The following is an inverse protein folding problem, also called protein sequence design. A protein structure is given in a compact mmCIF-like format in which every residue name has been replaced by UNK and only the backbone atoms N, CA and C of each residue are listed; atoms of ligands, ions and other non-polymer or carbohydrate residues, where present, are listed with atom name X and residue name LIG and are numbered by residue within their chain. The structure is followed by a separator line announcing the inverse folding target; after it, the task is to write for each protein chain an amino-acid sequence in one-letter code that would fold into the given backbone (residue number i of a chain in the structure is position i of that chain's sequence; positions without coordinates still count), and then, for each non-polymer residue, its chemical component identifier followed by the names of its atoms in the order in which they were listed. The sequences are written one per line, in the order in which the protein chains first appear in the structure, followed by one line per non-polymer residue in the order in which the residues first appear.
data_IF_692032030398
#
_entry.id   IF_692032030398
#
_cell.length_a   1.000
_cell.length_b   1.000
_cell.length_c   1.000
_cell.angle_alpha   90.00
_cell.angle_beta   90.00
_cell.angle_gamma   90.00
#
_symmetry.space_group_name_H-M   'P 1'
#
loop_
_entity.id
_entity.type
_entity.pdbx_description
1 polymer ?
#
# COMPACT_ATOMS: atom_id res chain seq x y z
N UNK A 1 38.77 -1.51 1.33
CA UNK A 1 37.36 -2.07 0.17
C UNK A 1 36.31 -2.66 1.15
N UNK A 2 35.85 -1.97 2.33
CA UNK A 2 34.63 -3.00 2.80
C UNK A 2 33.28 -3.17 1.57
N UNK A 3 33.02 -4.59 0.97
CA UNK A 3 32.12 -4.49 -0.38
C UNK A 3 31.19 -4.47 0.88
N UNK A 4 29.81 -3.35 1.21
CA UNK A 4 28.66 -3.74 1.88
C UNK A 4 27.81 -4.66 0.70
N UNK A 5 27.45 -5.45 1.33
CA UNK A 5 26.64 -6.57 0.70
C UNK A 5 25.65 -6.21 0.81
N UNK A 6 24.92 -5.65 -0.26
CA UNK A 6 23.21 -5.66 -0.50
C UNK A 6 22.04 -6.46 -0.94
N UNK A 7 20.78 -6.87 -0.22
CA UNK A 7 20.10 -7.83 -0.18
C UNK A 7 19.60 -7.80 -1.72
N UNK A 8 19.63 -8.66 -2.23
CA UNK A 8 18.90 -8.80 -3.15
C UNK A 8 16.95 -8.19 -3.10
N UNK A 9 16.04 -7.59 -4.14
CA UNK A 9 15.15 -7.62 -3.77
C UNK A 9 14.28 -8.11 -3.15
N UNK A 10 14.45 -9.64 -3.48
CA UNK A 10 13.36 -10.94 -2.95
C UNK A 10 13.94 -11.02 -1.72
N UNK A 11 14.99 -10.95 -1.62
CA UNK A 11 15.77 -11.58 0.12
C UNK A 11 14.66 -10.20 0.79
N UNK A 12 14.29 -9.48 0.51
CA UNK A 12 14.23 -7.95 1.39
C UNK A 12 12.22 -8.30 1.53
N UNK A 13 11.86 -8.51 0.44
CA UNK A 13 10.80 -8.36 0.30
C UNK A 13 9.88 -9.98 0.63
N UNK A 14 10.99 -11.15 0.43
CA UNK A 14 10.88 -11.89 1.66
C UNK A 14 10.91 -12.19 3.45
N UNK A 15 11.96 -11.48 3.74
CA UNK A 15 12.03 -10.73 4.95
C UNK A 15 10.96 -10.24 5.53
N UNK A 16 10.22 -8.86 4.89
CA UNK A 16 8.67 -8.10 4.85
C UNK A 16 7.85 -9.31 5.54
N UNK A 17 7.37 -10.46 4.20
CA UNK A 17 6.30 -11.06 4.24
C UNK A 17 6.60 -11.97 5.43
N UNK A 18 7.92 -12.43 5.62
CA UNK A 18 7.81 -13.37 6.66
C UNK A 18 7.45 -12.87 8.00
N UNK A 19 7.60 -11.27 8.27
CA UNK A 19 7.32 -11.08 9.10
C UNK A 19 5.74 -10.70 9.09
N UNK A 20 5.43 -9.97 8.45
CA UNK A 20 4.03 -9.95 8.22
C UNK A 20 3.25 -11.34 8.41
N UNK A 21 3.68 -12.02 8.03
CA UNK A 21 2.81 -13.54 8.23
C UNK A 21 2.94 -13.91 9.69
N UNK A 22 4.00 -13.75 10.51
CA UNK A 22 4.51 -14.03 11.88
C UNK A 22 3.05 -13.01 12.59
N UNK A 23 3.50 -12.27 12.27
CA UNK A 23 2.22 -10.80 12.97
C UNK A 23 0.34 -11.57 12.80
N UNK A 24 0.34 -11.15 11.83
CA UNK A 24 -0.72 -11.36 10.71
C UNK A 24 -1.12 -12.39 10.01
N UNK A 25 -0.94 -13.78 10.09
CA UNK A 25 -1.45 -14.92 9.68
C UNK A 25 -3.12 -15.28 9.20
N UNK A 26 -3.64 -14.96 10.52
CA UNK A 26 -5.07 -14.65 10.89
C UNK A 26 -6.02 -13.79 10.81
N UNK A 27 -7.15 -13.74 10.24
CA UNK A 27 -7.96 -12.74 10.22
C UNK A 27 -7.74 -12.34 8.91
N UNK A 28 -8.60 -11.19 8.48
CA UNK A 28 -7.83 -9.83 7.49
C UNK A 28 -7.44 -8.46 7.82
N UNK A 29 -6.01 -8.71 7.07
CA UNK A 29 -5.02 -7.36 7.66
C UNK A 29 -4.56 -6.79 6.88
N UNK A 30 -4.40 -5.11 7.03
CA UNK A 30 -4.14 -4.28 6.05
C UNK A 30 -2.80 -3.86 5.87
N UNK A 31 -1.72 -3.97 5.07
CA UNK A 31 -1.00 -3.43 4.87
C UNK A 31 -0.70 -2.38 4.24
N UNK A 32 -0.09 -1.18 4.75
CA UNK A 32 0.26 0.04 4.18
C UNK A 32 1.62 -0.13 3.30
N UNK A 33 1.57 0.47 2.36
CA UNK A 33 2.98 0.95 1.47
C UNK A 33 2.76 2.67 1.47
N UNK A 34 3.95 3.27 2.51
CA UNK A 34 3.44 4.75 2.32
C UNK A 34 4.30 5.82 1.74
N UNK A 35 4.77 6.82 1.45
CA UNK A 35 5.82 6.92 1.14
C UNK A 35 6.11 8.25 0.66
N UNK A 36 7.19 9.50 0.08
CA UNK A 36 6.75 10.47 -0.49
C UNK A 36 6.20 10.53 -1.82
N UNK A 37 5.51 11.73 -2.56
CA UNK A 37 5.41 11.50 -4.23
C UNK A 37 6.11 10.92 -5.20
N UNK A 38 6.05 9.89 -5.92
CA UNK A 38 6.90 9.04 -7.26
C UNK A 38 8.18 8.34 -6.41
N UNK A 39 8.18 8.03 -5.35
CA UNK A 39 9.04 7.47 -4.42
C UNK A 39 8.74 5.53 -4.26
N UNK A 40 7.99 5.34 -5.33
CA UNK A 40 7.99 4.10 -6.03
C UNK A 40 7.13 3.37 -4.84
N UNK A 41 5.99 3.34 -4.58
CA UNK A 41 5.06 2.94 -3.36
C UNK A 41 4.15 2.05 -3.85
N UNK A 42 4.15 2.43 -5.13
CA UNK A 42 2.91 1.39 -6.31
C UNK A 42 3.54 -0.31 -6.49
N UNK A 43 4.66 0.10 -7.07
CA UNK A 43 5.66 -1.30 -7.76
C UNK A 43 6.14 -2.20 -6.34
N UNK A 44 6.59 -1.16 -4.97
CA UNK A 44 7.09 -1.93 -4.08
C UNK A 44 5.80 -2.56 -3.47
N UNK A 45 4.25 -2.24 -3.45
CA UNK A 45 3.47 -2.93 -2.95
C UNK A 45 2.82 -3.75 -3.80
N UNK A 46 3.28 -3.35 -5.27
CA UNK A 46 3.01 -5.17 -6.33
C UNK A 46 3.49 -5.99 -5.67
N UNK A 47 5.33 -5.94 -5.60
CA UNK A 47 6.47 -6.64 -4.86
C UNK A 47 6.08 -7.27 -3.87
N UNK A 48 5.23 -6.77 -3.12
CA UNK A 48 5.10 -6.72 -1.44
C UNK A 48 4.37 -8.05 -1.56
N UNK A 49 3.02 -7.86 -2.43
CA UNK A 49 2.12 -8.73 -2.50
C UNK A 49 2.36 -10.27 -3.23
N UNK A 50 2.90 -9.95 -4.67
CA UNK A 50 3.53 -10.83 -5.04
C UNK A 50 4.47 -11.75 -3.99
N UNK A 51 5.45 -11.12 -3.14
CA UNK A 51 5.94 -12.15 -2.41
C UNK A 51 4.93 -12.97 -1.09
N UNK A 52 3.79 -12.04 -0.62
CA UNK A 52 2.92 -12.60 0.20
C UNK A 52 2.36 -14.29 -0.40
N UNK A 53 1.85 -14.21 -1.55
CA UNK A 53 1.33 -14.88 -2.40
C UNK A 53 2.65 -16.34 -3.01
N UNK A 54 3.52 -15.86 -3.19
CA UNK A 54 5.04 -16.51 -2.90
C UNK A 54 5.20 -17.63 -1.35
N UNK A 55 4.69 -16.76 -0.77
CA UNK A 55 4.83 -17.53 1.06
C UNK A 55 3.93 -18.45 1.44
N UNK A 56 2.85 -18.01 0.13
CA UNK A 56 1.20 -19.10 0.13
C UNK A 56 0.20 -18.15 1.06
N UNK A 57 0.02 -17.23 1.46
CA UNK A 57 -1.02 -16.56 1.52
C UNK A 57 -1.83 -15.61 0.57
N UNK A 58 -2.94 -15.36 0.67
CA UNK A 58 -3.12 -14.43 -0.13
C UNK A 58 -3.43 -13.36 0.07
N UNK A 59 -3.11 -12.23 -0.96
CA UNK A 59 -2.68 -10.84 -0.83
C UNK A 59 -3.54 -10.36 -2.15
N UNK A 60 -3.73 -9.45 -1.89
CA UNK A 60 -4.69 -8.42 -2.97
C UNK A 60 -4.69 -6.81 -2.55
N UNK A 61 -4.28 -6.35 -3.63
CA UNK A 61 -3.51 -4.87 -4.28
C UNK A 61 -4.58 -3.82 -4.22
N UNK A 62 -4.62 -3.01 -3.84
CA UNK A 62 -5.40 -1.74 -4.10
C UNK A 62 -4.26 -0.11 -3.83
N UNK A 63 -4.86 0.41 -4.77
CA UNK A 63 -4.22 2.23 -4.73
C UNK A 63 -5.51 2.75 -4.22
N UNK A 64 -4.81 4.16 -2.95
CA UNK A 64 -5.55 5.21 -2.86
C UNK A 64 -6.17 6.14 -3.68
N UNK A 65 -5.21 6.07 -4.69
CA UNK A 65 -5.23 6.68 -5.91
C UNK A 65 -6.31 6.60 -6.97
N UNK A 66 -7.03 5.30 -7.04
CA UNK A 66 -7.95 3.96 -7.67
C UNK A 66 -9.22 4.44 -7.01
N UNK A 67 -9.51 5.42 -6.02
CA UNK A 67 -10.71 5.87 -5.23
C UNK A 67 -10.98 7.42 -5.52
N UNK A 68 -10.13 7.41 -6.38
CA UNK A 68 -10.45 9.70 -6.77
C UNK A 68 -11.82 9.46 -7.18
N UNK A 69 -12.89 11.03 -6.59
CA UNK A 69 -13.90 11.61 -7.25
C UNK A 69 -13.37 12.18 -8.77
N UNK A 70 -14.28 11.70 -9.45
CA UNK A 70 -14.23 12.48 -11.41
C UNK A 70 -14.12 14.22 -10.67
N UNK A 71 -13.36 14.99 -12.17
CA UNK A 71 -13.19 15.54 -12.05
C UNK A 71 -14.87 16.06 -12.63
N UNK A 72 -15.57 17.16 -11.77
CA UNK A 72 -16.75 17.61 -11.68
C UNK A 72 -17.08 18.68 -13.32
N UNK A 73 -17.62 18.88 -13.96
CA UNK A 73 -17.83 19.90 -14.81
C UNK A 73 -17.66 21.14 -14.03
N UNK A 74 -16.52 22.35 -14.05
CA UNK A 74 -16.29 23.34 -13.40
C UNK A 74 -15.31 23.48 -12.17
N UNK A 75 -14.40 22.19 -12.12
CA UNK A 75 -13.60 22.60 -10.77
C UNK A 75 -12.19 22.30 -11.43
N UNK A 76 -12.04 23.81 -11.41
CA UNK A 76 -10.69 24.18 -12.09
C UNK A 76 -9.50 23.64 -11.21
N UNK A 77 -8.96 22.03 -11.16
CA UNK A 77 -7.82 21.70 -11.11
C UNK A 77 -7.03 21.83 -12.30
N UNK A 78 -5.74 22.10 -11.54
CA UNK A 78 -4.73 22.71 -13.11
C UNK A 78 -4.71 20.97 -13.48
N UNK A 79 -4.39 21.05 -14.81
CA UNK A 79 -4.49 19.72 -15.74
C UNK A 79 -2.87 18.95 -15.80
N UNK A 80 -3.45 17.78 -15.44
CA UNK A 80 -2.46 16.68 -14.96
C UNK A 80 -1.88 16.54 -13.23
N UNK A 81 -2.72 17.08 -12.23
CA UNK A 81 -2.52 16.54 -10.84
C UNK A 81 -3.69 15.96 -10.84
N UNK A 82 -3.78 14.36 -10.16
CA UNK A 82 -4.07 13.52 -9.68
C UNK A 82 -5.58 14.13 -9.22
N UNK A 83 -6.67 13.09 -9.41
CA UNK A 83 -7.85 13.39 -8.58
C UNK A 83 -7.89 12.90 -7.28
N UNK A 84 -8.74 14.04 -6.29
CA UNK A 84 -8.51 14.19 -5.04
C UNK A 84 -9.39 12.50 -4.61
N UNK A 85 -8.67 12.26 -3.45
CA UNK A 85 -9.49 10.73 -3.20
C UNK A 85 -10.36 10.99 -2.39
N UNK A 86 -11.63 10.03 -2.54
CA UNK A 86 -12.82 9.41 -1.99
C UNK A 86 -12.81 9.16 -1.02
N UNK A 87 -12.35 9.25 0.01
CA UNK A 87 -11.96 8.93 1.20
C UNK A 87 -13.67 7.96 1.56
N UNK A 88 -14.86 8.46 1.57
CA UNK A 88 -15.97 8.14 1.57
C UNK A 88 -16.16 6.75 0.61
N UNK A 89 -16.15 6.77 -0.34
CA UNK A 89 -16.42 5.77 -1.35
C UNK A 89 -15.18 4.52 -1.04
N UNK A 90 -14.17 5.18 -0.71
CA UNK A 90 -12.91 3.85 -0.44
C UNK A 90 -13.21 3.32 0.75
N UNK A 91 -13.97 4.11 1.98
CA UNK A 91 -14.59 3.20 3.01
C UNK A 91 -15.15 2.46 2.60
N UNK A 92 -16.20 2.27 1.89
CA UNK A 92 -17.46 2.04 2.03
C UNK A 92 -17.62 0.42 0.70
N UNK A 93 -17.00 0.85 -0.14
CA UNK A 93 -16.65 -0.40 -0.91
C UNK A 93 -15.34 -1.00 -0.77
N UNK A 94 -14.55 -0.95 -0.29
CA UNK A 94 -13.00 -1.73 0.15
C UNK A 94 -12.60 -1.77 1.56
N UNK A 95 -13.19 -0.70 2.46
CA UNK A 95 -12.46 -1.11 3.69
C UNK A 95 -13.87 -1.63 4.70
N UNK A 96 -14.51 -1.20 4.94
CA UNK A 96 -15.76 -1.88 5.34
C UNK A 96 -15.76 -3.15 4.88
N UNK A 97 -16.37 -3.56 3.85
CA UNK A 97 -16.52 -5.01 3.16
C UNK A 97 -15.06 -6.07 3.70
N UNK A 98 -13.80 -5.60 3.42
CA UNK A 98 -12.76 -6.18 3.51
C UNK A 98 -12.58 -6.46 5.13
N UNK A 99 -12.97 -5.56 6.24
CA UNK A 99 -13.31 -6.02 7.52
C UNK A 99 -13.70 -6.97 7.66
N UNK A 100 -15.27 -7.15 7.15
CA UNK A 100 -15.93 -7.90 7.80
C UNK A 100 -15.71 -9.51 7.33
N UNK A 101 -15.04 -9.78 6.79
CA UNK A 101 -14.08 -11.07 5.87
C UNK A 101 -15.14 -11.77 5.83
N UNK A 102 -15.46 -13.08 5.98
CA UNK A 102 -15.69 -14.25 5.29
C UNK A 102 -16.53 -13.86 3.63
N UNK A 103 -17.14 -14.68 3.35
CA UNK A 103 -17.98 -14.51 1.83
C UNK A 103 -18.14 -12.61 1.42
N UNK A 104 -17.70 -11.99 2.10
CA UNK A 104 -17.88 -10.36 1.53
C UNK A 104 -17.31 -10.05 0.54
N UNK A 105 -17.73 -9.45 -0.70
CA UNK A 105 -16.80 -8.95 -1.61
C UNK A 105 -16.63 -7.60 -1.64
N UNK A 106 -15.28 -6.91 -1.75
CA UNK A 106 -14.75 -5.96 -1.76
C UNK A 106 -14.28 -5.45 -3.22
N UNK A 107 -14.89 -4.08 -3.31
CA UNK A 107 -13.83 -3.35 -4.71
C UNK A 107 -12.88 -2.82 -4.65
N UNK A 108 -11.01 -3.29 -5.46
CA UNK A 108 -10.20 -3.17 -5.17
C UNK A 108 -9.98 -1.88 -5.95
N UNK A 109 -10.77 -1.44 -6.72
CA UNK A 109 -10.77 -0.48 -7.83
C UNK A 109 -12.13 0.34 -8.33
N UNK A 110 -12.01 1.59 -7.89
CA UNK A 110 -13.35 1.90 -8.49
C UNK A 110 -12.77 3.71 -9.78
N UNK A 111 -11.70 3.94 -9.65
CA UNK A 111 -11.51 4.65 -10.71
C UNK A 111 -9.86 4.21 -11.66
N UNK A 112 -9.69 4.44 -12.39
CA UNK A 112 -8.70 4.44 -12.95
C UNK A 112 -7.73 5.64 -12.88
N UNK A 113 -6.60 5.78 -11.78
CA UNK A 113 -5.44 7.00 -11.45
C UNK A 113 -4.72 7.14 -12.88
N UNK A 114 -4.31 6.27 -13.80
CA UNK A 114 -3.34 6.42 -14.76
C UNK A 114 -4.30 7.19 -15.70
N UNK A 115 -5.36 6.75 -16.24
CA UNK A 115 -6.59 7.34 -17.26
C UNK A 115 -7.19 8.45 -17.16
N UNK A 116 -7.45 8.56 -15.54
CA UNK A 116 -8.36 9.53 -14.83
C UNK A 116 -9.94 9.48 -15.30
N UNK A 117 -10.11 8.00 -15.35
CA UNK A 117 -11.53 7.66 -15.87
C UNK A 117 -12.30 7.01 -14.20
N UNK A 118 -13.12 7.02 -14.57
CA UNK A 118 -14.23 5.91 -13.73
C UNK A 118 -13.84 4.48 -14.69
N UNK A 119 -14.05 3.47 -13.51
CA UNK A 119 -14.00 2.22 -13.94
C UNK A 119 -15.05 2.12 -13.81
N UNK A 120 -15.63 0.33 -14.10
CA UNK A 120 -16.83 -0.15 -14.44
C UNK A 120 -16.52 -1.03 -12.47
N UNK A 121 -16.70 -0.76 -11.26
CA UNK A 121 -16.76 -1.86 -9.95
C UNK A 121 -16.49 -3.04 -10.15
N UNK A 122 -15.26 -3.79 -9.92
CA UNK A 122 -15.24 -5.24 -10.04
C UNK A 122 -15.47 -5.42 -8.72
N UNK A 123 -16.00 -6.32 -8.09
CA UNK A 123 -16.36 -7.28 -7.14
C UNK A 123 -15.26 -8.44 -6.84
N UNK A 124 -14.81 -8.46 -5.94
CA UNK A 124 -13.14 -10.04 -5.32
C UNK A 124 -14.08 -10.31 -3.68
N UNK A 125 -13.64 -11.48 -3.86
CA UNK A 125 -13.67 -12.58 -2.38
C UNK A 125 -12.33 -13.01 -2.77
N UNK A 126 -12.08 -13.29 -1.25
CA UNK A 126 -11.04 -14.01 -1.00
C UNK A 126 -11.04 -14.76 0.59
N UNK A 127 -9.90 -15.35 1.13
CA UNK A 127 -10.46 -16.46 2.23
C UNK A 127 -10.32 -15.26 3.23
N UNK A 128 -10.50 -15.88 4.42
CA UNK A 128 -10.83 -15.25 5.67
C UNK A 128 -9.55 -14.42 6.51
N UNK A 129 -8.46 -15.25 5.78
CA UNK A 129 -7.06 -14.29 6.30
C UNK A 129 -5.94 -13.88 5.10
N UNK A 130 -7.12 -13.43 4.28
CA UNK A 130 -6.80 -12.25 3.07
C UNK A 130 -5.90 -11.19 3.47
N UNK A 131 -4.72 -10.66 3.05
CA UNK A 131 -4.11 -9.35 3.19
C UNK A 131 -4.21 -8.42 1.89
N UNK A 132 -4.49 -7.52 2.32
CA UNK A 132 -4.46 -6.82 1.70
C UNK A 132 -3.43 -5.18 1.31
N UNK A 133 -2.53 -5.48 0.76
CA UNK A 133 -1.63 -4.49 0.17
C UNK A 133 -1.73 -2.78 -0.48
N UNK A 134 -2.05 -1.84 0.53
CA UNK A 134 -2.64 -0.39 0.16
C UNK A 134 -1.58 0.21 0.02
N UNK A 135 -1.37 1.06 -1.33
CA UNK A 135 -0.30 1.87 -1.45
C UNK A 135 -1.01 3.09 -1.49
N UNK A 136 0.29 4.38 -1.43
CA UNK A 136 -0.31 5.81 -1.59
C UNK A 136 0.58 6.57 -1.09
N UNK A 137 -0.14 7.81 -1.39
CA UNK A 137 0.95 9.00 -0.48
C UNK A 137 -0.27 9.03 1.05
N UNK A 138 0.46 9.63 1.92
CA UNK A 138 -0.25 10.31 3.31
C UNK A 138 -1.26 9.37 3.76
N UNK A 139 -1.01 8.11 3.91
CA UNK A 139 -1.81 7.13 4.30
C UNK A 139 -1.72 7.32 6.01
N UNK A 140 -1.27 8.12 6.78
CA UNK A 140 -1.71 8.59 7.73
C UNK A 140 -3.06 9.71 7.93
N UNK A 141 -3.52 9.61 6.88
CA UNK A 141 -4.86 10.97 6.96
C UNK A 141 -5.80 10.22 7.98
N UNK A 142 -6.59 11.38 8.67
CA UNK A 142 -7.46 10.97 9.81
C UNK A 142 -8.15 9.60 8.97
N UNK A 143 -9.02 9.82 7.88
CA UNK A 143 -9.80 8.62 7.38
C UNK A 143 -9.63 7.17 7.17
N UNK A 144 -8.49 7.15 7.24
CA UNK A 144 -7.60 6.01 7.75
C UNK A 144 -6.82 5.86 8.94
N UNK A 145 -7.31 6.34 9.57
CA UNK A 145 -6.27 6.25 11.26
C UNK A 145 -6.72 4.69 11.57
N UNK A 146 -6.11 3.84 12.33
CA UNK A 146 -6.40 2.55 12.99
C UNK A 146 -6.49 2.07 12.12
N UNK A 147 -6.45 1.85 10.56
CA UNK A 147 -6.35 0.59 9.49
C UNK A 147 -5.63 -0.13 9.62
N UNK A 148 -4.50 0.52 9.69
CA UNK A 148 -3.23 -0.54 9.37
C UNK A 148 -2.78 -1.15 10.08
N UNK A 149 -2.28 -2.67 9.97
CA UNK A 149 -2.01 -3.58 11.06
C UNK A 149 -0.14 -3.54 10.69
N UNK A 150 0.00 -3.58 9.49
CA UNK A 150 1.85 -3.34 9.09
C UNK A 150 1.42 -1.67 8.48
N UNK A 151 2.74 -1.47 8.60
CA UNK A 151 3.35 -0.35 7.48
C UNK A 151 4.71 0.19 7.26
N UNK A 152 4.60 0.12 5.98
CA UNK A 152 6.27 0.20 5.47
C UNK A 152 6.15 1.42 4.78
N UNK A 153 7.51 2.51 5.10
CA UNK A 153 7.43 3.76 4.60
C UNK A 153 8.85 3.32 3.64
N UNK A 154 8.45 3.29 2.47
CA UNK A 154 9.32 3.65 0.96
C UNK A 154 9.81 5.13 0.76
N UNK A 155 11.52 5.08 0.57
CA UNK A 155 11.76 6.49 0.30
C UNK A 155 13.33 6.18 -0.81
N UNK A 156 13.70 7.20 -1.62
CA UNK A 156 15.08 6.78 -2.05
C UNK A 156 15.80 7.57 -1.61
N UNK A 157 16.09 7.33 -0.02
CA UNK A 157 17.03 7.77 0.35
C UNK A 157 16.76 8.79 1.79
N UNK A 158 15.62 8.90 2.66
CA UNK A 158 15.67 9.11 4.31
C UNK A 158 14.98 10.51 3.92
N UNK A 159 13.75 10.75 3.23
CA UNK A 159 12.22 11.42 3.07
C UNK A 159 11.71 10.99 4.74
N UNK A 160 11.31 12.56 5.05
CA UNK A 160 9.79 12.41 6.21
C UNK A 160 8.59 12.82 5.63
N UNK A 161 7.59 11.97 6.74
CA UNK A 161 6.14 12.62 6.15
C UNK A 161 5.57 11.12 6.55
N UNK A 162 3.84 11.36 6.38
CA UNK A 162 2.35 10.19 6.25
C UNK A 162 3.17 9.70 7.61
N UNK A 163 3.41 7.74 7.28
CA UNK A 163 3.78 7.12 8.00
C UNK A 163 4.79 6.59 8.55
N UNK A 164 5.59 7.96 7.95
CA UNK A 164 6.89 7.34 8.46
C UNK A 164 7.66 7.29 9.73
N UNK A 165 6.79 7.97 11.08
CA UNK A 165 7.35 8.07 12.32
C UNK A 165 6.05 6.58 13.00
N UNK A 166 5.26 6.40 12.13
CA UNK A 166 4.81 5.01 12.93
C UNK A 166 4.90 3.73 12.23
N UNK A 167 6.12 4.09 11.12
CA UNK A 167 6.64 3.10 10.28
C UNK A 167 6.55 1.56 11.05
N UNK A 168 6.37 0.36 10.86
CA UNK A 168 6.97 -0.58 10.86
C UNK A 168 8.13 -1.11 10.28
N UNK A 169 8.08 -0.68 9.08
CA UNK A 169 9.66 -0.82 8.42
C UNK A 169 9.66 0.49 7.59
N UNK A 170 10.73 0.93 7.89
CA UNK A 170 11.13 1.68 6.54
C UNK A 170 12.74 0.85 5.74
N UNK A 171 11.91 1.21 4.23
CA UNK A 171 12.60 0.77 3.20
C UNK A 171 13.32 1.66 2.58
N UNK A 172 14.60 1.79 2.10
CA UNK A 172 15.08 2.47 1.17
C UNK A 172 15.15 1.94 -0.09
N UNK A 173 14.71 2.81 -1.40
CA UNK A 173 14.26 2.00 -2.50
C UNK A 173 15.08 2.87 -4.03
N UNK A 174 16.00 3.54 -3.06
CA UNK A 174 16.94 4.24 -4.07
C UNK A 174 17.25 3.63 -5.30
N UNK A 175 17.81 1.92 -4.57
CA UNK A 175 18.02 1.25 -5.82
C UNK A 175 16.68 -0.02 -5.96
N UNK A 176 15.51 0.18 -7.09
CA UNK A 176 14.55 -0.84 -6.92
C UNK A 176 14.69 -2.45 -6.77
N UNK A 177 15.91 -2.68 -7.28
CA UNK A 177 16.54 -3.96 -7.84
C UNK A 177 16.82 -4.42 -5.95
N UNK A 178 17.47 -3.77 -5.19
CA UNK A 178 18.48 -3.63 -3.95
C UNK A 178 17.75 -2.86 -2.77
N UNK A 179 16.27 -3.02 -2.67
CA UNK A 179 15.88 -1.99 -1.74
C UNK A 179 16.23 -2.41 -0.40
N UNK A 180 16.43 -1.34 0.77
CA UNK A 180 16.95 -2.00 1.79
C UNK A 180 16.65 -1.59 3.05
N UNK A 181 16.31 -2.31 4.00
CA UNK A 181 15.65 -1.81 5.39
C UNK A 181 16.91 -0.81 6.14
N UNK A 182 16.08 0.13 6.49
CA UNK A 182 16.39 1.04 7.02
C UNK A 182 16.28 1.15 8.97
N UNK A 183 16.69 0.97 9.37
CA UNK A 183 16.80 1.33 10.98
C UNK A 183 16.62 2.78 11.04
N UNK A 184 16.04 3.74 11.90
CA UNK A 184 16.28 4.72 12.25
C UNK A 184 17.00 4.96 13.69
N UNK A 185 18.28 5.00 13.84
CA UNK A 185 19.12 4.70 14.92
C UNK A 185 18.49 5.75 16.24
N UNK A 186 17.51 5.06 16.79
CA UNK A 186 17.18 5.72 17.92
C UNK A 186 18.28 5.82 18.78
N UNK A 187 18.94 6.66 19.20
CA UNK A 187 20.06 6.95 20.11
C UNK A 187 18.74 7.25 21.35
#
# INVERSE_FOLDING_TARGET
MTTRWAPAKKDTLRALATEILHNYSRGRAFVAVDGPAGAGQSAFADDLAAALVEAGHAAFRASVSDFGRPRGEGGAVADGEPAPVDGALLRRVLVEPFRLGGSTAWVPAAFDSASQREVEPRWVTGPDDALLVVDGEALGRPELAGLWNYTVWVTPGGGRGGLRAVATAVVDVADPEHPRRVFDDAC
#
